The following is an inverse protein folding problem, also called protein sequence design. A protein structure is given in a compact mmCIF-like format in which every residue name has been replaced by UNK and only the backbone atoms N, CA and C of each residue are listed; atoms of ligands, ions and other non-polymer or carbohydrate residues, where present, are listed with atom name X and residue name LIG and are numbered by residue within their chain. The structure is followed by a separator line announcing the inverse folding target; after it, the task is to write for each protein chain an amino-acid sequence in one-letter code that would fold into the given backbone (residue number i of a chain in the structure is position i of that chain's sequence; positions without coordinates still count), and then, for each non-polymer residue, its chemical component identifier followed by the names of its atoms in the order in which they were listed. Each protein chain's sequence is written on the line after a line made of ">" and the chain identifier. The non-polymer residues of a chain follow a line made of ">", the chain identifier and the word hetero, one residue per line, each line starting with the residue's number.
data_IF_822601272552
#
_entry.id   IF_822601272552
#
_cell.length_a   1.000
_cell.length_b   1.000
_cell.length_c   1.000
_cell.angle_alpha   90.00
_cell.angle_beta   90.00
_cell.angle_gamma   90.00
#
_symmetry.space_group_name_H-M   'P 1'
#
loop_
_entity.id
_entity.type
_entity.pdbx_description
1 polymer ?
#
# COMPACT_ATOMS: atom_id res chain seq x y z
N UNK A 1 -10.41 -51.44 -26.12
CA UNK A 1 -8.89 -50.53 -25.60
C UNK A 1 -9.15 -48.94 -25.64
N UNK A 2 -9.34 -48.28 -26.84
CA UNK A 2 -9.23 -46.81 -27.58
C UNK A 2 -9.68 -45.73 -26.67
N UNK A 3 -11.21 -46.15 -26.29
CA UNK A 3 -11.81 -45.34 -25.07
C UNK A 3 -10.78 -45.08 -24.18
N UNK A 4 -10.07 -45.39 -23.63
CA UNK A 4 -9.26 -44.94 -22.62
C UNK A 4 -8.29 -44.18 -22.09
N UNK A 5 -7.95 -44.10 -23.96
CA UNK A 5 -7.05 -43.19 -24.73
C UNK A 5 -7.63 -42.25 -24.78
N UNK A 6 -8.53 -41.86 -25.45
CA UNK A 6 -8.98 -40.48 -25.66
C UNK A 6 -9.46 -39.76 -24.45
N UNK A 7 -9.91 -40.47 -23.56
CA UNK A 7 -10.45 -39.76 -22.13
C UNK A 7 -9.46 -39.61 -21.46
N UNK A 8 -8.52 -39.81 -21.66
CA UNK A 8 -6.84 -39.81 -20.66
C UNK A 8 -6.34 -38.56 -21.39
N UNK A 9 -5.92 -37.93 -22.88
CA UNK A 9 -6.25 -36.94 -24.33
C UNK A 9 -7.11 -35.58 -23.59
N UNK A 10 -8.60 -36.00 -23.48
CA UNK A 10 -9.34 -34.70 -23.44
C UNK A 10 -9.03 -34.37 -21.56
N UNK A 11 -8.64 -34.92 -20.95
CA UNK A 11 -8.60 -34.72 -19.46
C UNK A 11 -7.15 -33.55 -19.55
N UNK A 12 -6.18 -34.24 -20.10
CA UNK A 12 -4.99 -33.19 -20.14
C UNK A 12 -4.94 -32.16 -20.81
N UNK A 13 -6.15 -31.69 -21.94
CA UNK A 13 -6.40 -31.06 -22.87
C UNK A 13 -6.87 -30.09 -22.00
N UNK A 14 -7.98 -30.49 -21.53
CA UNK A 14 -8.70 -29.80 -20.19
C UNK A 14 -7.82 -28.91 -18.96
N UNK A 15 -7.32 -29.74 -18.51
CA UNK A 15 -6.01 -29.34 -17.62
C UNK A 15 -5.21 -28.19 -18.27
N UNK A 16 -4.41 -28.19 -19.41
CA UNK A 16 -3.77 -27.25 -20.11
C UNK A 16 -4.10 -26.35 -20.26
N UNK A 17 -5.95 -26.51 -20.69
CA UNK A 17 -6.27 -25.71 -20.92
C UNK A 17 -7.24 -24.24 -19.84
N UNK A 18 -7.38 -24.99 -18.55
CA UNK A 18 -7.57 -24.24 -17.92
C UNK A 18 -6.31 -23.60 -16.60
N UNK A 19 -5.41 -24.38 -16.97
CA UNK A 19 -3.70 -23.91 -16.45
C UNK A 19 -3.67 -22.54 -17.28
N UNK A 20 -3.57 -22.84 -18.75
CA UNK A 20 -3.14 -21.70 -19.64
C UNK A 20 -3.79 -20.64 -19.30
N UNK A 21 -5.54 -20.64 -19.26
CA UNK A 21 -6.49 -19.06 -18.94
C UNK A 21 -6.29 -18.68 -17.51
N UNK A 22 -5.76 -19.82 -16.78
CA UNK A 22 -5.11 -18.98 -15.44
C UNK A 22 -4.44 -18.24 -15.28
N UNK A 23 -3.19 -18.44 -16.05
CA UNK A 23 -1.96 -17.84 -16.56
C UNK A 23 -2.38 -16.52 -16.92
N UNK A 24 -3.18 -16.50 -18.41
CA UNK A 24 -3.29 -15.43 -19.48
C UNK A 24 -4.35 -14.71 -18.70
N UNK A 25 -5.56 -15.20 -17.98
CA UNK A 25 -6.38 -14.26 -17.74
C UNK A 25 -6.65 -13.84 -16.46
N UNK A 26 -6.00 -14.86 -15.39
CA UNK A 26 -6.11 -14.82 -14.16
C UNK A 26 -5.36 -13.02 -13.94
N UNK A 27 -5.86 -12.66 -12.68
CA UNK A 27 -5.82 -11.27 -12.53
C UNK A 27 -3.87 -11.32 -11.72
N UNK A 28 -3.21 -10.96 -12.55
CA UNK A 28 -1.98 -10.91 -12.40
C UNK A 28 -1.66 -9.49 -10.92
N UNK A 29 -1.05 -9.97 -10.03
CA UNK A 29 -1.00 -9.49 -8.87
C UNK A 29 0.16 -7.90 -8.77
N UNK A 30 0.54 -8.01 -10.30
CA UNK A 30 1.64 -6.95 -10.01
C UNK A 30 0.40 -5.60 -11.11
N UNK A 31 -0.02 -6.30 -11.57
CA UNK A 31 -1.21 -5.08 -11.70
C UNK A 31 -2.06 -4.42 -11.00
N UNK A 32 -2.60 -5.06 -9.84
CA UNK A 32 -3.28 -4.91 -8.76
C UNK A 32 -2.03 -3.59 -7.81
N UNK A 33 -1.08 -3.68 -7.92
CA UNK A 33 -0.47 -3.42 -7.15
C UNK A 33 -0.08 -1.90 -7.93
N UNK A 34 0.42 -1.86 -9.42
CA UNK A 34 0.76 -0.84 -9.96
C UNK A 34 -0.39 0.68 -10.24
N UNK A 35 -1.49 -0.01 -10.40
CA UNK A 35 -2.75 0.43 -10.32
C UNK A 35 -3.44 1.22 -8.58
N UNK A 36 -2.69 0.41 -7.57
CA UNK A 36 -2.96 1.21 -6.18
C UNK A 36 -2.02 2.47 -6.24
N UNK A 37 -0.44 1.93 -6.67
CA UNK A 37 0.40 3.36 -7.06
C UNK A 37 0.08 4.46 -7.73
N UNK A 38 -0.78 4.22 -8.61
CA UNK A 38 -1.21 5.35 -9.55
C UNK A 38 -2.55 5.82 -9.03
N UNK A 39 -3.64 4.95 -8.51
CA UNK A 39 -4.78 5.86 -7.70
C UNK A 39 -3.99 6.35 -6.37
N UNK A 40 -3.02 5.94 -5.37
CA UNK A 40 -2.10 7.33 -4.51
C UNK A 40 -2.12 8.23 -5.24
N UNK A 41 -1.24 8.60 -6.67
CA UNK A 41 -0.95 10.04 -6.74
C UNK A 41 -2.33 10.26 -7.09
N UNK A 42 -3.20 10.01 -7.37
CA UNK A 42 -4.67 10.65 -8.13
C UNK A 42 -5.17 11.06 -6.72
N UNK A 43 -5.18 10.42 -5.54
CA UNK A 43 -6.11 10.34 -4.32
C UNK A 43 -4.67 11.39 -3.65
N UNK A 44 -3.29 11.57 -3.80
CA UNK A 44 -2.57 12.91 -3.08
C UNK A 44 -3.22 14.26 -3.90
N UNK A 45 -3.80 14.33 -4.94
CA UNK A 45 -4.14 15.77 -5.17
C UNK A 45 -5.62 15.95 -4.39
N UNK A 46 -6.09 14.76 -4.20
CA UNK A 46 -7.33 15.18 -3.30
C UNK A 46 -7.18 14.96 -1.89
N UNK A 47 -6.06 14.82 -1.00
CA UNK A 47 -6.04 14.66 0.18
C UNK A 47 -6.58 15.78 1.06
N UNK A 48 -6.96 15.46 2.01
CA UNK A 48 -7.61 16.48 2.95
C UNK A 48 -6.64 17.42 3.34
N UNK A 49 -6.48 18.53 3.20
CA UNK A 49 -5.67 19.96 3.86
C UNK A 49 -5.17 19.40 5.40
N UNK A 50 -5.95 18.99 6.30
CA UNK A 50 -5.59 18.56 7.42
C UNK A 50 -4.60 17.81 7.85
N UNK A 51 -4.56 16.78 6.88
CA UNK A 51 -3.05 15.94 6.89
C UNK A 51 -1.76 16.76 7.10
N UNK A 52 -1.82 18.21 6.58
CA UNK A 52 -0.59 18.46 5.99
C UNK A 52 -0.26 19.97 6.86
N UNK A 53 -1.30 20.19 7.63
CA UNK A 53 -1.36 21.52 7.90
C UNK A 53 -0.92 22.16 9.66
N UNK A 54 -1.11 20.70 10.14
CA UNK A 54 -0.69 20.62 11.17
C UNK A 54 1.01 21.32 11.89
N UNK A 55 1.04 22.61 13.04
CA UNK A 55 2.35 22.90 13.02
C UNK A 55 3.70 22.37 14.03
N UNK A 56 3.24 21.11 14.46
CA UNK A 56 3.92 20.36 14.99
C UNK A 56 3.66 18.93 13.74
N UNK A 57 4.85 19.94 12.51
CA UNK A 57 5.07 19.14 11.48
C UNK A 57 6.65 18.40 11.88
N UNK A 58 7.38 18.37 13.05
CA UNK A 58 8.55 18.25 13.05
C UNK A 58 8.50 17.04 13.44
N UNK A 59 7.71 16.35 14.21
CA UNK A 59 7.30 14.86 14.72
C UNK A 59 7.24 13.52 14.08
N UNK A 60 7.63 12.49 14.49
CA UNK A 60 7.49 11.64 13.56
C UNK A 60 5.91 10.79 14.26
N UNK A 61 5.24 10.14 13.37
CA UNK A 61 3.58 9.37 13.82
C UNK A 61 3.87 7.91 13.56
N UNK A 62 3.09 7.73 14.41
CA UNK A 62 2.80 6.03 13.92
C UNK A 62 1.53 5.71 12.91
N UNK A 63 2.31 4.93 12.08
CA UNK A 63 0.93 4.81 10.91
C UNK A 63 0.85 3.26 10.64
N UNK A 64 -0.42 2.59 10.89
CA UNK A 64 -0.32 0.90 10.56
C UNK A 64 -0.82 1.24 9.36
N UNK A 65 -0.41 -0.03 8.46
CA UNK A 65 -0.40 0.04 6.87
C UNK A 65 -0.57 -1.47 6.58
N UNK A 66 -1.16 -2.42 6.63
CA UNK A 66 -1.53 -3.85 6.93
C UNK A 66 -1.30 -4.41 8.06
N UNK A 67 -1.53 -3.67 9.14
CA UNK A 67 -0.84 -4.70 10.40
C UNK A 67 0.60 -4.25 10.19
N UNK A 68 1.28 -3.96 9.46
CA UNK A 68 2.61 -3.38 9.72
C UNK A 68 2.98 -2.30 10.41
N UNK A 69 3.23 -1.79 11.20
CA UNK A 69 4.25 -0.31 12.19
C UNK A 69 4.73 0.16 10.99
N UNK A 70 4.26 1.50 11.03
CA UNK A 70 5.91 2.77 9.97
C UNK A 70 5.52 3.98 10.47
N UNK A 71 6.28 4.91 10.55
CA UNK A 71 6.24 6.04 10.74
C UNK A 71 6.12 6.75 10.25
N UNK A 72 5.52 8.13 9.92
CA UNK A 72 5.36 9.23 8.97
C UNK A 72 5.82 10.65 9.63
N UNK A 73 6.89 11.34 8.56
CA UNK A 73 6.92 12.80 9.24
C UNK A 73 6.64 13.47 7.95
N UNK A 74 5.61 14.60 8.25
CA UNK A 74 5.61 15.67 7.37
C UNK A 74 6.25 16.89 7.46
N UNK A 75 7.03 17.48 6.76
CA UNK A 75 7.70 18.97 7.22
C UNK A 75 7.51 19.44 5.76
N UNK A 76 7.61 20.88 5.74
CA UNK A 76 7.85 21.73 4.92
C UNK A 76 9.28 22.31 4.98
N UNK A 77 9.21 23.39 3.42
CA UNK A 77 11.49 23.57 3.24
C UNK A 77 10.90 24.35 1.68
N UNK A 78 11.96 25.37 1.87
CA UNK A 78 11.90 26.11 0.83
C UNK A 78 12.99 25.84 0.03
N UNK A 79 13.57 24.96 0.51
CA UNK A 79 14.76 23.82 -0.50
C UNK A 79 13.96 23.63 -1.95
N UNK A 80 14.29 23.56 -3.30
CA UNK A 80 13.60 22.72 -4.54
C UNK A 80 13.53 20.85 -3.82
N UNK A 81 12.46 20.49 -4.89
CA UNK A 81 12.37 18.99 -4.63
C UNK A 81 13.57 18.46 -4.81
N UNK A 82 14.60 18.82 -5.48
CA UNK A 82 16.02 18.39 -6.26
C UNK A 82 16.73 17.92 -4.92
N UNK A 83 16.70 19.30 -4.10
CA UNK A 83 18.27 19.56 -2.98
C UNK A 83 17.69 18.34 -1.98
N UNK A 84 16.21 18.54 -1.62
CA UNK A 84 15.42 17.64 -0.42
C UNK A 84 16.10 15.99 -0.69
N UNK A 85 15.67 15.68 -2.10
CA UNK A 85 15.95 14.52 -2.31
C UNK A 85 17.55 13.80 -2.22
N UNK A 86 18.57 14.80 -3.19
CA UNK A 86 20.26 14.29 -2.57
C UNK A 86 20.00 14.83 -1.58
N UNK A 87 19.56 15.27 -0.53
CA UNK A 87 20.10 15.25 1.04
C UNK A 87 19.56 14.00 1.63
N UNK A 88 18.70 13.56 1.10
CA UNK A 88 18.15 12.16 1.71
C UNK A 88 19.14 11.35 0.82
N UNK A 89 19.22 10.62 -0.31
CA UNK A 89 20.20 10.20 -0.67
C UNK A 89 21.54 10.17 -0.04
N UNK A 90 22.07 11.13 -0.07
CA UNK A 90 23.32 11.50 0.91
C UNK A 90 23.16 10.51 2.15
N UNK A 91 22.08 11.31 3.08
CA UNK A 91 22.00 11.00 4.12
C UNK A 91 21.95 9.21 4.46
N UNK A 92 21.38 8.76 3.58
CA UNK A 92 20.67 7.26 3.22
C UNK A 92 21.48 6.53 2.56
N UNK A 93 22.47 6.29 2.25
CA UNK A 93 23.58 5.79 1.01
C UNK A 93 22.86 4.22 1.06
N UNK A 94 22.48 3.61 -0.75
CA UNK A 94 22.03 2.50 -0.29
C UNK A 94 23.05 1.37 -0.30
N UNK A 95 23.05 0.73 0.50
CA UNK A 95 24.00 -0.63 0.45
C UNK A 95 23.68 -1.51 -0.48
N UNK A 96 24.45 -1.44 -1.80
CA UNK A 96 23.95 -2.57 -2.68
C UNK A 96 24.03 -3.74 -2.55
N UNK A 97 22.72 -4.16 -2.80
CA UNK A 97 21.99 -5.95 -2.49
C UNK A 97 22.99 -6.94 -2.86
N UNK A 98 23.72 -6.11 -4.28
CA UNK A 98 24.71 -7.05 -5.35
C UNK A 98 26.03 -6.89 -4.29
N UNK A 99 26.66 -6.14 -3.67
CA UNK A 99 27.83 -6.54 -3.11
C UNK A 99 27.59 -7.52 -1.95
N UNK A 100 26.34 -7.83 -1.29
CA UNK A 100 25.62 -8.42 -0.06
C UNK A 100 26.12 -9.85 -0.57
N UNK A 101 25.63 -10.07 -1.79
CA UNK A 101 25.30 -11.48 -2.61
C UNK A 101 26.85 -11.82 -2.88
N UNK A 102 27.17 -11.24 -3.79
CA UNK A 102 29.07 -11.14 -3.64
C UNK A 102 29.46 -11.15 -2.50
N UNK A 103 29.49 -10.93 -1.50
CA UNK A 103 30.55 -11.19 -0.22
C UNK A 103 29.87 -12.72 0.57
N UNK A 104 28.92 -13.09 -0.01
CA UNK A 104 28.10 -14.51 0.39
C UNK A 104 29.10 -15.45 -0.50
N UNK A 105 29.50 -15.10 -1.33
CA UNK A 105 30.94 -15.94 -2.34
C UNK A 105 29.72 -16.55 -3.28
N UNK A 106 28.66 -16.67 -3.52
CA UNK A 106 28.29 -17.30 -4.92
C UNK A 106 27.61 -18.27 -4.41
N UNK A 107 27.74 -19.11 -2.64
CA UNK A 107 26.92 -20.12 -2.68
C UNK A 107 25.40 -19.62 -3.01
N UNK A 108 24.47 -21.07 -3.34
CA UNK A 108 23.05 -20.92 -3.39
C UNK A 108 22.77 -20.27 -1.81
N UNK A 109 22.52 -19.12 -1.55
CA UNK A 109 21.34 -18.55 -0.78
C UNK A 109 20.27 -19.05 0.27
N UNK A 110 20.21 -20.25 -0.86
CA UNK A 110 18.91 -20.47 -0.92
C UNK A 110 18.76 -22.16 -1.18
N UNK A 111 17.71 -22.72 -0.70
CA UNK A 111 16.97 -24.08 -1.12
C UNK A 111 15.99 -24.05 -2.26
N UNK A 112 15.60 -24.82 -2.51
CA UNK A 112 14.74 -25.02 -3.52
C UNK A 112 12.99 -23.77 -3.14
N UNK A 113 13.26 -24.05 -2.28
CA UNK A 113 11.57 -22.94 -1.41
C UNK A 113 12.22 -21.93 -1.31
N UNK A 114 13.07 -21.28 -0.82
CA UNK A 114 13.65 -20.26 -1.14
C UNK A 114 13.98 -19.90 -2.38
N UNK A 115 14.79 -20.45 -3.35
CA UNK A 115 14.44 -20.36 -4.98
C UNK A 115 13.34 -19.73 -5.21
N UNK A 116 12.60 -20.48 -5.31
CA UNK A 116 10.87 -20.60 -5.38
C UNK A 116 10.34 -18.87 -5.09
N UNK A 117 10.79 -18.49 -3.83
CA UNK A 117 11.04 -17.33 -3.18
C UNK A 117 11.27 -16.22 -4.26
N UNK A 118 12.84 -16.58 -4.18
CA UNK A 118 13.55 -15.51 -5.17
C UNK A 118 12.58 -15.51 -6.57
N UNK A 119 12.04 -16.22 -7.00
CA UNK A 119 11.54 -16.73 -8.47
C UNK A 119 10.17 -15.73 -8.40
N UNK A 120 9.31 -16.01 -7.22
CA UNK A 120 8.45 -15.27 -7.18
C UNK A 120 8.98 -13.75 -6.78
N UNK A 121 9.98 -13.51 -6.45
CA UNK A 121 10.07 -12.33 -6.05
C UNK A 121 10.20 -11.53 -7.55
N UNK A 122 10.54 -12.20 -8.60
CA UNK A 122 10.13 -11.24 -9.84
C UNK A 122 9.45 -10.32 -10.00
N UNK A 123 8.54 -10.17 -9.23
CA UNK A 123 7.24 -8.80 -9.15
C UNK A 123 8.01 -8.01 -8.37
N UNK A 124 8.39 -8.40 -6.93
CA UNK A 124 9.28 -7.79 -6.51
C UNK A 124 10.28 -7.64 -6.24
N UNK A 125 10.81 -7.98 -7.89
CA UNK A 125 12.66 -7.91 -7.97
C UNK A 125 12.96 -6.70 -8.65
N UNK A 126 12.44 -5.72 -8.55
CA UNK A 126 11.98 -4.01 -8.55
C UNK A 126 12.61 -3.30 -7.38
N UNK A 127 13.16 -4.91 -6.20
CA UNK A 127 13.69 -4.33 -5.22
C UNK A 127 15.31 -3.82 -5.29
N UNK A 128 16.12 -4.75 -6.42
CA UNK A 128 17.24 -4.18 -6.66
C UNK A 128 16.95 -2.78 -7.37
N UNK A 129 16.17 -2.65 -7.68
CA UNK A 129 15.99 -0.89 -8.65
C UNK A 129 15.57 -0.20 -7.13
N UNK A 130 14.58 -0.92 -6.33
CA UNK A 130 13.91 -0.09 -5.31
C UNK A 130 14.75 0.43 -4.42
N UNK A 131 16.23 -0.01 -4.62
CA UNK A 131 17.57 0.27 -3.33
C UNK A 131 17.57 1.70 -3.80
N UNK A 132 17.49 2.61 -5.01
CA UNK A 132 17.35 3.95 -5.34
C UNK A 132 16.51 4.33 -6.76
N UNK A 133 15.37 4.21 -5.94
CA UNK A 133 14.04 4.56 -7.18
C UNK A 133 14.52 6.31 -6.57
N UNK A 134 14.22 7.28 -7.39
CA UNK A 134 14.69 8.33 -8.01
C UNK A 134 13.79 8.62 -9.11
N UNK A 135 12.55 9.37 -8.83
CA UNK A 135 11.86 9.65 -9.87
C UNK A 135 11.31 11.73 -9.52
N UNK A 136 12.09 12.16 -10.55
CA UNK A 136 11.49 13.58 -10.32
C UNK A 136 11.06 14.50 -11.62
N UNK A 137 9.86 15.06 -11.05
CA UNK A 137 8.94 16.41 -11.68
C UNK A 137 8.97 17.44 -11.08
N UNK A 138 8.55 18.64 -12.20
CA UNK A 138 8.64 20.19 -11.80
C UNK A 138 7.81 20.03 -10.00
N UNK A 139 6.73 19.19 -10.01
CA UNK A 139 6.07 19.46 -9.16
C UNK A 139 5.59 18.55 -7.86
N UNK A 140 6.63 17.45 -8.33
CA UNK A 140 6.65 16.24 -7.39
C UNK A 140 7.81 15.64 -7.77
N UNK A 141 8.36 14.67 -6.79
CA UNK A 141 9.71 14.00 -6.54
C UNK A 141 9.21 13.12 -5.56
N UNK A 142 10.23 11.78 -6.20
CA UNK A 142 10.34 10.62 -5.04
C UNK A 142 11.39 10.25 -5.00
N UNK A 143 11.81 9.68 -3.79
CA UNK A 143 12.96 8.99 -3.81
C UNK A 143 12.89 7.82 -2.61
N UNK A 144 13.20 6.48 -3.01
CA UNK A 144 12.70 5.48 -2.12
C UNK A 144 14.33 4.42 -2.01
N UNK A 145 14.40 4.02 -0.69
CA UNK A 145 15.77 3.24 -0.31
C UNK A 145 15.33 2.35 0.41
N UNK A 146 16.22 1.26 0.83
CA UNK A 146 16.31 0.28 1.70
C UNK A 146 17.92 0.58 2.61
N UNK A 147 17.53 1.15 4.03
CA UNK A 147 18.60 0.99 4.76
C UNK A 147 18.83 -0.27 6.16
N UNK A 148 20.05 -0.57 5.66
CA UNK A 148 20.64 -2.15 6.65
C UNK A 148 20.56 -0.97 8.32
N UNK A 149 20.32 -1.83 9.40
CA UNK A 149 20.00 -1.47 10.70
C UNK A 149 21.76 -1.50 11.11
N UNK A 150 22.24 -0.55 11.98
CA UNK A 150 23.47 -0.86 12.69
C UNK A 150 23.85 -2.25 13.63
N UNK A 151 22.16 -2.96 14.07
CA UNK A 151 22.64 -4.36 14.38
C UNK A 151 23.37 -5.35 13.23
N UNK A 152 22.22 -4.96 12.19
CA UNK A 152 23.23 -6.15 11.22
C UNK A 152 24.52 -5.53 10.43
N UNK A 153 24.51 -4.26 10.50
CA UNK A 153 25.70 -3.53 9.98
C UNK A 153 26.97 -4.71 10.98
N UNK A 154 26.69 -4.29 12.09
CA UNK A 154 27.98 -4.99 13.29
C UNK A 154 28.26 -6.68 13.48
N UNK A 155 27.44 -7.25 12.51
CA UNK A 155 27.55 -8.81 12.29
C UNK A 155 28.87 -8.67 11.15
N UNK A 156 29.29 -9.54 11.38
CA UNK A 156 30.13 -10.66 10.28
C UNK A 156 29.63 -10.75 9.27
N UNK A 157 30.26 -11.01 7.53
CA UNK A 157 29.57 -11.30 6.77
C UNK A 157 29.04 -12.90 6.57
N UNK A 158 29.63 -13.50 7.80
CA UNK A 158 29.17 -14.92 8.11
C UNK A 158 27.89 -15.08 8.72
N UNK A 159 27.82 -13.97 9.69
CA UNK A 159 26.64 -14.18 10.60
C UNK A 159 25.53 -12.98 9.83
N UNK A 160 25.58 -11.96 8.81
CA UNK A 160 24.30 -11.45 8.03
C UNK A 160 23.85 -12.64 7.57
N UNK A 161 24.59 -13.81 6.80
CA UNK A 161 23.60 -14.85 6.09
C UNK A 161 22.48 -15.32 6.94
N UNK A 162 22.43 -15.87 7.99
CA UNK A 162 21.63 -16.32 8.84
C UNK A 162 20.37 -15.54 8.46
N UNK A 163 20.82 -14.36 9.24
CA UNK A 163 19.90 -13.40 9.71
C UNK A 163 19.35 -13.11 8.65
N UNK A 164 19.75 -12.86 7.08
CA UNK A 164 19.13 -12.52 5.77
C UNK A 164 17.73 -13.63 5.80
N UNK A 165 18.43 -14.79 5.59
CA UNK A 165 17.98 -16.12 5.41
C UNK A 165 16.38 -15.83 6.17
N UNK A 166 16.79 -16.09 7.89
CA UNK A 166 15.31 -15.65 8.50
C UNK A 166 14.76 -14.90 8.18
N UNK A 167 15.19 -13.18 8.25
CA UNK A 167 14.05 -12.41 7.80
C UNK A 167 13.39 -12.42 5.83
N UNK A 168 14.35 -12.89 5.20
CA UNK A 168 13.15 -13.53 4.44
C UNK A 168 12.51 -14.69 4.12
N UNK A 169 12.65 -15.84 4.90
CA UNK A 169 11.67 -16.88 5.45
C UNK A 169 10.61 -16.41 6.26
N UNK A 170 10.68 -15.73 7.52
CA UNK A 170 9.63 -15.58 8.33
C UNK A 170 8.82 -14.13 7.49
N UNK A 171 9.61 -13.19 6.66
CA UNK A 171 9.14 -11.96 6.07
C UNK A 171 9.26 -11.18 7.14
N UNK A 172 10.11 -11.08 8.29
CA UNK A 172 10.44 -9.71 9.17
C UNK A 172 11.42 -9.41 8.77
N UNK A 173 11.54 -8.31 7.70
CA UNK A 173 12.64 -7.67 7.42
C UNK A 173 13.15 -6.56 8.21
N UNK A 174 11.82 -6.18 8.78
CA UNK A 174 12.21 -5.23 9.94
C UNK A 174 13.54 -5.34 11.09
N UNK A 175 13.87 -6.44 11.20
CA UNK A 175 14.91 -7.30 11.76
C UNK A 175 16.17 -6.91 11.58
N UNK A 176 16.42 -6.60 10.14
CA UNK A 176 17.47 -6.62 9.43
C UNK A 176 17.71 -4.94 8.79
N UNK A 177 16.49 -4.30 8.50
CA UNK A 177 16.63 -3.33 7.66
C UNK A 177 15.54 -2.39 7.98
N UNK A 178 15.62 -0.88 7.55
CA UNK A 178 14.69 -0.21 7.73
C UNK A 178 14.44 0.26 6.06
N UNK A 179 13.10 -0.05 5.61
CA UNK A 179 13.10 0.50 4.42
C UNK A 179 12.52 1.97 4.50
N UNK A 180 12.97 2.95 3.76
CA UNK A 180 12.27 4.18 4.00
C UNK A 180 11.70 4.69 2.30
N UNK A 181 10.94 5.71 2.20
CA UNK A 181 10.40 6.33 1.63
C UNK A 181 10.25 7.68 1.74
N UNK A 182 10.55 8.55 0.61
CA UNK A 182 10.46 10.48 0.80
C UNK A 182 9.74 11.32 -0.47
N UNK A 183 8.86 11.30 -0.53
CA UNK A 183 7.74 12.52 -1.55
C UNK A 183 8.01 13.53 -1.20
N UNK A 184 8.61 14.70 -1.82
CA UNK A 184 8.32 16.03 -2.10
C UNK A 184 7.67 16.77 -2.86
N UNK A 185 6.57 17.28 -2.65
CA UNK A 185 5.48 17.72 -3.22
C UNK A 185 5.36 19.21 -3.05
N UNK A 186 5.41 19.74 -4.27
CA UNK A 186 4.90 20.97 -4.17
C UNK A 186 3.55 21.64 -5.40
N UNK A 187 2.62 22.27 -4.22
CA UNK A 187 0.98 22.37 -4.53
C UNK A 187 0.67 23.60 -4.52
N UNK A 188 0.45 23.66 -5.96
CA UNK A 188 0.64 25.00 -6.83
C UNK A 188 1.77 26.01 -6.87
N UNK A 189 1.47 27.49 -6.73
CA UNK A 189 2.53 28.32 -6.68
C UNK A 189 2.86 28.29 -5.14
N UNK A 190 2.73 27.40 -4.44
CA UNK A 190 3.58 27.65 -3.36
C UNK A 190 4.96 27.77 -3.30
N UNK A 191 5.65 28.68 -2.90
CA UNK A 191 7.28 28.43 -2.27
C UNK A 191 7.80 27.50 -1.74
N UNK A 192 6.89 26.54 -1.02
CA UNK A 192 7.42 25.84 0.10
C UNK A 192 7.05 24.33 -0.29
N UNK A 193 8.31 23.43 -0.32
CA UNK A 193 7.99 21.94 -0.75
C UNK A 193 7.41 21.06 0.23
N UNK A 194 6.56 20.21 0.75
CA UNK A 194 6.20 19.72 1.32
C UNK A 194 7.15 18.59 1.10
N UNK A 195 7.56 17.95 2.36
CA UNK A 195 8.28 16.52 2.28
C UNK A 195 7.40 15.31 3.01
N UNK A 196 7.12 14.53 2.51
CA UNK A 196 6.38 12.86 3.35
C UNK A 196 7.97 11.93 3.57
N UNK A 197 8.16 11.72 4.50
CA UNK A 197 8.96 11.10 5.23
C UNK A 197 8.57 9.33 5.82
N UNK A 198 8.20 8.48 4.96
CA UNK A 198 7.82 7.87 5.45
C UNK A 198 9.07 6.50 6.06
N UNK A 199 8.60 5.56 6.77
CA UNK A 199 9.99 4.38 7.40
C UNK A 199 9.18 3.17 8.12
N UNK A 200 9.59 2.13 7.99
CA UNK A 200 8.96 1.05 8.28
C UNK A 200 9.74 0.85 9.81
N UNK A 201 8.43 0.28 10.88
CA UNK A 201 9.46 -0.53 12.21
C UNK A 201 10.66 -1.71 12.16
N UNK A 202 10.73 -2.06 13.24
CA UNK A 202 11.08 -3.15 13.47
C UNK A 202 10.41 -4.87 13.41
N UNK A 203 9.53 -4.75 13.73
CA UNK A 203 8.38 -5.52 13.64
C UNK A 203 7.82 -6.08 12.22
N UNK A 204 8.09 -5.12 11.25
CA UNK A 204 7.89 -5.10 9.61
C UNK A 204 8.03 -6.11 9.29
N UNK A 205 6.86 -6.93 8.41
CA UNK A 205 6.47 -7.75 7.92
C UNK A 205 6.31 -7.95 6.15
N UNK A 206 7.46 -8.02 5.26
CA UNK A 206 6.76 -7.93 4.19
C UNK A 206 5.45 -9.22 3.51
N UNK A 207 5.25 -9.84 4.22
CA UNK A 207 3.91 -10.87 3.74
C UNK A 207 2.58 -10.50 4.74
N UNK A 208 2.78 -9.24 5.40
CA UNK A 208 1.58 -8.52 5.16
C UNK A 208 1.39 -7.54 3.84
N UNK A 209 1.80 -7.81 3.24
CA UNK A 209 1.60 -6.92 1.53
C UNK A 209 1.35 -8.38 0.72
N UNK A 210 1.18 -9.63 1.17
CA UNK A 210 0.13 -10.48 0.89
C UNK A 210 -0.94 -11.16 0.76
N UNK A 211 -1.82 -11.23 0.43
CA UNK A 211 -3.57 -11.88 0.41
C UNK A 211 -2.89 -13.30 1.53
N UNK A 212 -3.74 -13.64 2.24
CA UNK A 212 -4.29 -14.41 3.40
C UNK A 212 -5.10 -15.53 2.62
N UNK A 213 -5.03 -16.44 3.24
CA UNK A 213 -6.21 -17.78 2.06
C UNK A 213 -7.39 -17.23 1.97
N UNK A 214 -8.05 -15.93 2.62
CA UNK A 214 -9.53 -15.72 2.18
C UNK A 214 -9.20 -15.01 1.01
N UNK A 215 -8.31 -14.36 0.83
CA UNK A 215 -7.66 -13.39 -0.43
C UNK A 215 -7.83 -11.92 0.36
N UNK A 216 -8.04 -11.71 1.46
CA UNK A 216 -7.88 -10.50 1.98
C UNK A 216 -6.34 -10.46 2.41
N UNK A 217 -5.73 -8.73 2.29
CA UNK A 217 -4.78 -8.36 2.76
C UNK A 217 -4.85 -8.35 4.10
N UNK A 218 -3.67 -8.76 5.35
CA UNK A 218 -3.48 -8.46 6.71
C UNK A 218 -3.96 -6.86 7.20
N UNK A 219 -4.97 -6.50 7.81
CA UNK A 219 -4.95 -5.51 8.42
C UNK A 219 -6.18 -5.89 9.25
N UNK A 220 -7.15 -4.42 9.00
CA UNK A 220 -8.81 -3.97 9.49
C UNK A 220 -9.80 -3.68 8.86
N UNK A 221 -11.25 -3.85 8.80
CA UNK A 221 -12.25 -2.97 8.41
C UNK A 221 -12.91 -1.70 9.02
N UNK A 222 -13.26 -0.91 8.64
CA UNK A 222 -13.74 -0.11 9.51
C UNK A 222 -15.06 -0.17 10.51
N UNK A 223 -14.79 -0.20 11.68
CA UNK A 223 -16.05 -0.25 12.65
C UNK A 223 -17.67 0.15 11.85
N UNK A 224 -18.67 -0.39 12.05
CA UNK A 224 -20.38 -0.03 11.23
C UNK A 224 -19.78 0.11 10.10
N UNK A 225 -18.56 0.33 8.94
CA UNK A 225 -18.90 0.55 7.90
C UNK A 225 -18.90 -0.61 6.88
N UNK A 226 -20.35 -0.79 6.12
CA UNK A 226 -20.06 -2.07 5.28
C UNK A 226 -19.34 -1.99 4.60
N UNK A 227 -18.61 -3.37 4.48
CA UNK A 227 -18.03 -4.27 2.87
C UNK A 227 -18.53 -4.82 2.22
N UNK A 228 -18.74 -4.24 1.00
CA UNK A 228 -19.91 -5.20 -0.08
C UNK A 228 -19.41 -6.35 -0.12
N UNK A 229 -20.95 -7.22 -0.63
CA UNK A 229 -20.48 -8.70 -0.62
C UNK A 229 -19.54 -8.91 -1.40
N UNK A 230 -18.67 -10.07 -1.30
CA UNK A 230 -17.46 -10.79 -1.91
C UNK A 230 -16.18 -10.19 -2.00
N UNK A 231 -16.34 -8.70 -1.67
CA UNK A 231 -15.20 -7.70 -1.72
C UNK A 231 -13.74 -8.08 -0.72
N UNK A 232 -13.00 -8.14 -1.25
CA UNK A 232 -10.96 -8.06 -0.33
C UNK A 232 -10.83 -7.27 -0.33
N UNK A 233 -10.50 -7.12 0.84
CA UNK A 233 -9.28 -6.16 1.37
C UNK A 233 -8.26 -5.72 0.67
N UNK A 234 -7.57 -4.79 0.09
CA UNK A 234 -6.28 -4.64 -0.88
C UNK A 234 -5.38 -3.51 0.16
N UNK A 235 -6.04 -3.21 1.25
CA UNK A 235 -5.30 -2.31 1.89
C UNK A 235 -5.96 -1.68 3.16
N UNK A 236 -5.71 -1.94 4.57
CA UNK A 236 -5.84 -0.86 5.47
C UNK A 236 -5.01 0.30 5.71
N UNK A 237 -5.26 1.55 6.24
CA UNK A 237 -4.01 2.51 6.80
C UNK A 237 -4.78 3.18 8.17
N UNK A 238 -4.17 2.83 9.40
CA UNK A 238 -4.60 3.92 10.36
C UNK A 238 -3.56 4.93 11.10
N UNK A 239 -3.82 5.94 11.51
CA UNK A 239 -2.87 7.02 11.77
C UNK A 239 -3.72 7.55 13.03
N UNK A 240 -3.48 7.45 14.45
CA UNK A 240 -3.65 8.59 15.27
C UNK A 240 -3.56 9.33 15.05
N UNK A 241 -3.76 10.77 15.45
CA UNK A 241 -3.35 12.01 15.38
C UNK A 241 -4.10 13.18 16.35
N UNK A 242 -4.28 14.55 16.30
CA UNK A 242 -4.22 15.44 17.51
C UNK A 242 -5.47 15.19 17.10
N UNK A 243 -5.96 15.56 16.36
CA UNK A 243 -7.74 16.04 16.27
C UNK A 243 -8.51 14.91 16.20
N UNK A 244 -7.70 13.33 15.99
CA UNK A 244 -8.91 11.93 16.02
C UNK A 244 -8.21 11.11 15.70
N UNK A 245 -8.78 10.21 15.12
CA UNK A 245 -8.08 9.41 13.91
C UNK A 245 -8.64 9.22 12.55
N UNK A 246 -7.66 8.73 11.47
CA UNK A 246 -7.83 8.76 10.68
C UNK A 246 -8.24 7.09 10.32
N UNK A 247 -8.66 6.26 9.19
CA UNK A 247 -8.66 5.41 9.16
C UNK A 247 -9.19 4.78 7.61
N UNK A 248 -8.24 4.73 6.34
CA UNK A 248 -8.63 4.61 5.36
C UNK A 248 -8.30 2.79 4.74
N UNK A 249 -9.14 1.89 3.98
CA UNK A 249 -9.45 0.99 3.95
C UNK A 249 -10.02 0.43 2.38
N UNK A 250 -8.67 0.33 1.47
CA UNK A 250 -9.62 -0.25 0.01
C UNK A 250 -10.27 -1.70 -0.35
N UNK A 251 -10.90 -1.82 -0.57
CA UNK A 251 -11.39 -3.16 -0.98
C UNK A 251 -11.87 -3.25 -2.84
N UNK A 252 -11.39 -4.64 -3.07
CA UNK A 252 -11.71 -4.78 -4.73
C UNK A 252 -12.64 -5.97 -4.67
N UNK A 253 -13.63 -6.07 -5.65
CA UNK A 253 -14.43 -7.53 -5.77
C UNK A 253 -14.96 -6.68 -6.98
N UNK A 254 -16.24 -7.45 -7.70
CA UNK A 254 -17.12 -8.03 -9.13
C UNK A 254 -18.50 -7.35 -8.50
N UNK A 255 -18.85 -6.49 -9.68
CA UNK A 255 -20.22 -5.58 -9.77
C UNK A 255 -20.50 -4.56 -11.19
N UNK A 256 -21.34 -4.23 -10.75
CA UNK A 256 -22.00 -2.78 -11.77
C UNK A 256 -21.72 -1.72 -10.56
N UNK A 257 -21.12 -0.79 -10.47
CA UNK A 257 -21.04 0.49 -9.60
C UNK A 257 -22.57 0.75 -8.74
N UNK A 258 -22.67 1.15 -9.99
CA UNK A 258 -24.75 1.61 -9.44
C UNK A 258 -25.35 0.94 -8.22
N UNK A 259 -25.00 -0.70 -8.38
CA UNK A 259 -25.27 -1.65 -7.34
C UNK A 259 -24.23 -1.69 -5.92
N UNK A 260 -23.06 -1.69 -6.34
CA UNK A 260 -22.40 -1.21 -5.55
C UNK A 260 -22.59 -0.05 -4.66
N UNK A 261 -22.94 0.86 -5.14
CA UNK A 261 -23.08 2.84 -4.86
C UNK A 261 -24.74 2.20 -4.17
N UNK A 262 -25.59 1.87 -4.48
CA UNK A 262 -26.81 1.28 -3.97
C UNK A 262 -26.97 0.48 -2.66
N UNK A 263 -26.09 -0.06 -2.99
CA UNK A 263 -26.14 -1.19 -1.80
C UNK A 263 -24.93 -0.46 -0.65
N UNK A 264 -23.97 -0.26 -0.47
CA UNK A 264 -23.47 0.86 0.45
C UNK A 264 -24.40 2.19 1.04
N UNK A 265 -24.41 2.81 0.26
CA UNK A 265 -25.79 3.70 0.71
C UNK A 265 -26.76 2.61 2.05
N UNK A 266 -27.81 2.01 0.94
CA UNK A 266 -28.42 1.26 1.96
C UNK A 266 -28.23 0.52 3.38
N UNK A 267 -27.17 0.36 3.18
CA UNK A 267 -26.37 -0.65 4.71
C UNK A 267 -25.68 0.75 5.51
N UNK A 268 -25.41 1.47 4.97
CA UNK A 268 -24.61 3.19 5.92
C UNK A 268 -26.20 3.49 6.60
N UNK A 269 -26.99 3.68 5.80
CA UNK A 269 -28.15 4.10 6.24
C UNK A 269 -29.08 3.28 7.47
N UNK A 270 -29.32 1.82 7.43
CA UNK A 270 -29.15 0.87 8.29
C UNK A 270 -28.60 0.92 9.35
N UNK A 271 -27.13 1.21 9.56
CA UNK A 271 -26.27 1.46 10.25
C UNK A 271 -26.24 2.42 11.38
N UNK A 272 -27.08 3.61 11.23
CA UNK A 272 -27.50 4.61 11.53
C UNK A 272 -26.16 6.05 11.41
N UNK A 273 -25.63 6.18 9.83
CA UNK A 273 -24.75 6.52 9.15
C UNK A 273 -26.10 8.14 8.14
N UNK A 274 -25.70 8.92 8.67
CA UNK A 274 -26.18 9.63 7.74
C UNK A 274 -25.91 10.28 6.51
N UNK A 275 -26.39 10.07 5.27
CA UNK A 275 -25.57 10.80 4.18
C UNK A 275 -25.43 11.98 4.14
N UNK A 276 -24.51 12.79 2.94
CA UNK A 276 -24.50 14.22 3.11
C UNK A 276 -24.22 14.58 1.74
N UNK A 277 -24.97 15.93 1.35
CA UNK A 277 -24.52 15.81 0.35
C UNK A 277 -23.46 16.32 -0.65
N UNK A 278 -22.37 16.63 0.17
CA UNK A 278 -21.22 17.04 0.36
C UNK A 278 -20.39 17.15 1.49
N UNK A 279 -18.75 17.21 1.22
CA UNK A 279 -17.91 17.89 2.60
C UNK A 279 -17.42 18.34 1.78
N UNK A 280 -17.18 19.73 2.64
CA UNK A 280 -16.19 21.15 2.34
C UNK A 280 -16.50 21.51 1.31
N UNK A 281 -17.67 21.29 0.00
CA UNK A 281 -17.62 21.75 -1.38
C UNK A 281 -17.01 20.72 -2.35
N UNK A 282 -16.67 20.00 -1.96
CA UNK A 282 -15.98 18.47 -3.13
C UNK A 282 -16.83 18.12 -3.58
N UNK A 283 -17.08 18.78 -4.67
CA UNK A 283 -18.41 17.56 -5.56
C UNK A 283 -17.39 16.81 -6.05
N UNK A 284 -17.03 15.43 -5.91
CA UNK A 284 -15.86 14.32 -6.57
C UNK A 284 -17.14 13.74 -7.73
N UNK A 285 -17.49 13.94 -8.21
CA UNK A 285 -18.49 13.30 -9.63
C UNK A 285 -17.29 13.19 -10.76
N UNK A 286 -16.47 12.16 -10.31
CA UNK A 286 -15.15 12.28 -11.60
C UNK A 286 -15.95 11.07 -12.57
N UNK A 287 -15.62 11.22 -13.88
CA UNK A 287 -16.12 10.58 -15.23
C UNK A 287 -16.55 8.86 -15.17
N UNK A 288 -15.46 8.60 -13.73
CA UNK A 288 -15.26 7.48 -13.76
C UNK A 288 -15.85 6.61 -13.00
N UNK A 289 -16.63 7.39 -11.44
CA UNK A 289 -16.81 6.90 -10.14
C UNK A 289 -17.75 7.48 -9.69
N UNK A 290 -18.07 7.38 -8.06
CA UNK A 290 -19.58 7.84 -7.47
C UNK A 290 -18.45 8.15 -5.87
N UNK A 291 -18.67 9.44 -5.78
CA UNK A 291 -18.51 9.59 -4.47
C UNK A 291 -19.76 9.99 -3.76
N UNK A 292 -19.59 9.33 -2.36
CA UNK A 292 -20.51 9.50 -1.28
C UNK A 292 -19.90 9.66 0.03
N UNK A 293 -21.10 10.49 0.65
CA UNK A 293 -19.97 11.30 2.40
C UNK A 293 -21.45 10.90 3.55
N UNK A 294 -21.06 10.48 4.51
CA UNK A 294 -21.87 10.41 5.57
C UNK A 294 -21.15 10.70 7.29
N UNK A 295 -21.90 11.00 7.16
CA UNK A 295 -21.94 11.11 9.25
C UNK A 295 -22.20 10.57 10.22
N UNK A 296 -21.65 9.81 11.17
CA UNK A 296 -22.44 9.20 12.23
C UNK A 296 -21.41 9.75 13.47
N UNK A 297 -22.27 10.71 14.42
CA UNK A 297 -21.81 11.26 15.74
C UNK A 297 -20.63 12.09 15.79
N UNK A 298 -19.36 11.16 15.68
CA UNK A 298 -18.13 12.05 16.10
C UNK A 298 -17.23 11.84 14.80
N UNK A 299 -18.15 11.16 13.82
CA UNK A 299 -17.52 9.84 12.38
C UNK A 299 -17.65 10.90 11.21
N UNK A 300 -16.45 11.14 10.50
CA UNK A 300 -16.89 11.65 9.12
C UNK A 300 -16.55 10.35 8.21
N UNK A 301 -17.47 9.91 7.30
CA UNK A 301 -17.08 8.79 5.89
C UNK A 301 -17.04 8.78 4.49
N UNK A 302 -16.19 9.41 3.59
CA UNK A 302 -16.33 9.26 2.21
C UNK A 302 -15.71 7.79 2.11
N UNK A 303 -16.73 7.77 1.00
CA UNK A 303 -16.08 6.46 0.08
C UNK A 303 -16.14 6.71 -1.28
N UNK A 304 -15.10 6.48 -1.95
CA UNK A 304 -14.86 6.62 -3.39
C UNK A 304 -15.10 5.28 -4.33
N UNK A 305 -16.11 5.28 -4.75
CA UNK A 305 -16.11 3.78 -5.81
C UNK A 305 -16.26 4.00 -7.33
N UNK A 306 -14.86 3.25 -7.64
CA UNK A 306 -14.67 3.78 -9.48
C UNK A 306 -14.60 2.11 -9.63
N UNK A 307 -15.19 1.76 -10.94
CA UNK A 307 -15.19 0.91 -11.88
C UNK A 307 -14.01 0.76 -13.03
N UNK A 308 -13.43 -0.17 -13.30
CA UNK A 308 -12.43 -0.94 -14.36
C UNK A 308 -13.12 -0.40 -15.57
N UNK A 309 -12.72 0.20 -16.73
CA UNK A 309 -13.17 0.13 -18.30
C UNK A 309 -13.05 -0.94 -18.67
N UNK A 310 -13.89 -1.99 -19.16
CA UNK A 310 -14.71 -2.89 -19.90
C UNK A 310 -14.34 -4.04 -19.03
N UNK A 311 -14.37 -3.60 -17.56
CA UNK A 311 -13.95 -4.66 -16.54
C UNK A 311 -15.60 -5.03 -15.27
N UNK A 312 -15.80 -5.70 -14.91
CA UNK A 312 -16.48 -5.95 -13.69
C UNK A 312 -15.92 -5.43 -12.50
N UNK A 313 -14.92 -5.42 -12.52
CA UNK A 313 -13.75 -5.13 -11.45
C UNK A 313 -14.02 -3.90 -10.57
N UNK A 314 -14.83 -3.80 -9.99
CA UNK A 314 -15.27 -2.38 -8.70
C UNK A 314 -14.20 -2.46 -7.86
N UNK A 315 -13.45 -0.41 -7.73
CA UNK A 315 -12.53 -0.64 -6.44
C UNK A 315 -13.48 0.33 -5.50
N UNK A 316 -13.52 -0.16 -4.23
CA UNK A 316 -13.94 1.10 -3.14
C UNK A 316 -13.12 1.46 -1.84
N UNK A 317 -12.63 2.77 -1.81
CA UNK A 317 -12.50 3.15 -1.21
C UNK A 317 -12.69 4.38 -0.34
N UNK A 318 -12.41 3.22 1.53
CA UNK A 318 -12.93 4.23 2.23
C UNK A 318 -12.56 4.76 2.90
N UNK A 319 -12.58 5.95 3.10
CA UNK A 319 -12.10 6.78 4.38
C UNK A 319 -12.68 7.50 5.71
N UNK A 320 -12.53 6.96 7.12
CA UNK A 320 -12.86 7.68 8.02
C UNK A 320 -12.16 8.68 8.77
N UNK A 321 -12.71 9.73 9.42
CA UNK A 321 -12.46 10.77 10.16
C UNK A 321 -12.93 10.99 11.81
N UNK A 322 -12.32 10.33 12.30
CA UNK A 322 -13.15 10.04 13.85
C UNK A 322 -12.47 11.04 14.66
N UNK A 323 -13.15 12.08 15.19
CA UNK A 323 -12.75 13.34 15.40
C UNK A 323 -12.56 13.03 17.24
N UNK A 324 -11.55 13.40 17.99
CA UNK A 324 -11.75 13.47 19.78
C UNK A 324 -12.90 14.14 19.92
N UNK A 325 -13.59 13.25 20.97
CA UNK A 325 -14.47 13.92 21.25
C UNK A 325 -13.68 14.93 22.63
N UNK A 326 -13.82 16.20 22.48
CA UNK A 326 -13.26 17.05 23.54
C UNK A 326 -14.42 17.24 24.47
N UNK A 327 -13.59 15.99 25.56
CA UNK A 327 -14.79 16.10 27.10
C UNK A 327 -14.63 17.71 27.33
N UNK A 328 -16.07 18.39 27.90
CA UNK A 328 -15.89 19.74 27.81
C UNK A 328 -15.83 19.54 29.41
N UNK A 329 -14.51 19.73 29.86
CA UNK A 329 -14.01 20.69 31.47
C UNK A 329 -14.65 21.70 31.85
#
# INVERSE_FOLDING_TARGET
>A
MPTKLIRFGIIVVLTAGISWFGVTYGPKSNDVQARVYEQFLGLSENMPAYLFESSESSKPRKVIVNNNTTWLRVTRTENAIRDVLEFYERQYPSVEFASIITALGGKPLFGEESRVFLEKVPSYAALSRFQHTYVLRERFGFWGGVMLKDSFEAVDNEGKLPLLQQALVSGHVGKITTGRVVIALKMGDQKKVTVLNLWTDHDFNIYNFNPGPDGDMPGFDIDNVPRYKGAKRLLSIEQDNRSGRFRLVQYRGTGRIGHVVAFLKAEMESRGWRQMDSVDGFDLTSRNGTSLFFTDNDRDCSLFITQEPGSESVMATVIENRQHIKERS
#
